data_IF_620951437265
#
_entry.id   IF_620951437265
#
_cell.length_a   1.000
_cell.length_b   1.000
_cell.length_c   1.000
_cell.angle_alpha   90.00
_cell.angle_beta   90.00
_cell.angle_gamma   90.00
#
_symmetry.space_group_name_H-M   'P 1'
#
loop_
_entity.id
_entity.type
_entity.pdbx_description
1 polymer ?
#
# COMPACT_ATOMS: atom_id res chain seq x y z
N UNK A 1 -20.39 6.40 -4.67
CA UNK A 1 -19.42 5.51 -3.60
C UNK A 1 -20.37 4.19 -4.29
N UNK A 2 -19.47 2.74 -4.22
CA UNK A 2 -20.25 1.86 -4.70
C UNK A 2 -19.85 1.31 -3.45
N UNK A 3 -20.79 0.46 -2.69
CA UNK A 3 -20.50 -0.64 -1.99
C UNK A 3 -20.96 -1.96 -2.57
N UNK A 4 -20.03 -3.23 -1.71
CA UNK A 4 -20.48 -4.71 -2.55
C UNK A 4 -19.74 -5.38 -0.95
N UNK A 5 -20.76 -6.58 -1.14
CA UNK A 5 -21.26 -7.20 0.36
C UNK A 5 -20.66 -8.49 -0.02
N UNK A 6 -19.71 -9.26 0.73
CA UNK A 6 -19.44 -10.69 0.48
C UNK A 6 -19.30 -11.13 1.93
N UNK A 7 -19.57 -12.49 1.88
CA UNK A 7 -19.58 -13.47 3.05
C UNK A 7 -17.61 -13.28 3.73
N UNK A 8 -17.50 -13.05 5.69
CA UNK A 8 -16.31 -13.10 5.57
C UNK A 8 -14.80 -13.92 5.25
N UNK A 9 -13.85 -13.43 4.71
CA UNK A 9 -12.97 -14.16 4.07
C UNK A 9 -11.91 -13.18 3.89
N UNK A 10 -11.61 -12.83 5.07
CA UNK A 10 -9.96 -11.79 5.50
C UNK A 10 -9.99 -10.35 4.29
N UNK A 11 -9.29 -9.91 4.99
CA UNK A 11 -8.68 -8.17 4.23
C UNK A 11 -8.36 -8.46 2.82
N UNK A 12 -7.74 -9.65 2.37
CA UNK A 12 -7.01 -10.03 1.54
C UNK A 12 -8.15 -10.11 0.07
N UNK A 13 -8.78 -10.76 0.68
CA UNK A 13 -10.40 -11.38 0.13
C UNK A 13 -11.27 -10.52 -0.80
N UNK A 14 -11.08 -9.48 0.40
CA UNK A 14 -11.96 -7.82 0.31
C UNK A 14 -11.09 -7.15 -1.08
N UNK A 15 -9.94 -7.03 -0.72
CA UNK A 15 -9.19 -5.96 -1.79
C UNK A 15 -9.39 -6.94 -3.35
N UNK A 16 -9.07 -8.05 -3.07
CA UNK A 16 -8.94 -8.82 -4.42
C UNK A 16 -10.72 -8.53 -5.55
N UNK A 17 -11.81 -8.71 -4.29
CA UNK A 17 -13.05 -8.11 -4.77
C UNK A 17 -13.68 -6.88 -5.40
N UNK A 18 -12.67 -6.10 -4.14
CA UNK A 18 -12.40 -4.54 -4.31
C UNK A 18 -11.96 -3.98 -5.92
N UNK A 19 -11.04 -4.98 -5.95
CA UNK A 19 -10.06 -4.65 -7.28
C UNK A 19 -11.04 -5.06 -8.05
N UNK A 20 -11.38 -6.17 -8.68
CA UNK A 20 -12.76 -6.87 -9.77
C UNK A 20 -13.69 -5.76 -9.77
N UNK A 21 -14.18 -5.36 -8.73
CA UNK A 21 -15.16 -4.53 -8.97
C UNK A 21 -14.79 -2.81 -8.88
N UNK A 22 -13.98 -2.12 -9.48
CA UNK A 22 -13.04 -1.34 -9.32
C UNK A 22 -12.81 -0.90 -10.77
N UNK A 23 -13.25 0.74 -11.19
CA UNK A 23 -13.55 0.74 -12.74
C UNK A 23 -12.24 1.89 -13.09
N UNK A 24 -11.29 2.52 -11.94
CA UNK A 24 -10.66 3.63 -12.22
C UNK A 24 -9.20 2.91 -12.91
N UNK A 25 -8.44 4.37 -13.71
CA UNK A 25 -7.09 3.82 -14.09
C UNK A 25 -6.23 3.48 -13.15
N UNK A 26 -6.20 4.07 -11.97
CA UNK A 26 -5.25 4.08 -10.68
C UNK A 26 -6.12 3.43 -9.69
N UNK A 27 -5.27 2.09 -8.76
CA UNK A 27 -6.05 1.44 -7.86
C UNK A 27 -5.28 2.09 -6.05
N UNK A 28 -5.79 2.78 -5.15
CA UNK A 28 -5.38 2.76 -3.82
C UNK A 28 -5.94 1.64 -3.51
N UNK A 29 -5.23 0.94 -2.52
CA UNK A 29 -5.57 0.11 -1.31
C UNK A 29 -5.59 0.91 0.24
N UNK A 30 -6.87 0.85 0.73
CA UNK A 30 -6.95 1.56 1.95
C UNK A 30 -7.49 0.77 2.88
N UNK A 31 -7.11 0.58 4.38
CA UNK A 31 -7.62 -0.44 5.11
C UNK A 31 -8.85 0.90 5.79
N UNK A 32 -9.86 0.16 6.53
CA UNK A 32 -10.95 1.06 6.90
C UNK A 32 -10.63 1.59 8.04
N UNK A 33 -9.33 1.83 8.39
CA UNK A 33 -9.05 2.82 9.94
C UNK A 33 -7.52 3.26 9.09
N UNK A 34 -7.22 4.24 8.37
CA UNK A 34 -5.83 4.42 8.07
C UNK A 34 -6.56 5.95 6.76
N UNK A 35 -6.11 6.65 6.67
CA UNK A 35 -6.42 8.17 6.67
C UNK A 35 -5.34 8.46 5.48
N UNK A 36 -5.97 9.20 4.33
CA UNK A 36 -5.36 9.87 3.11
C UNK A 36 -5.00 11.46 3.62
N UNK A 37 -4.31 11.91 3.39
CA UNK A 37 -3.86 13.42 3.43
C UNK A 37 -4.77 14.04 2.09
N UNK A 38 -5.03 15.47 1.75
CA UNK A 38 -5.56 15.88 1.04
C UNK A 38 -5.05 15.67 -0.48
N UNK A 39 -3.40 16.15 -0.52
CA UNK A 39 -2.56 16.01 -1.64
C UNK A 39 -2.68 14.34 -2.21
N UNK A 40 -2.72 13.66 -1.19
CA UNK A 40 -2.45 12.11 -1.73
C UNK A 40 -2.71 12.07 -3.20
N UNK A 41 -3.82 11.72 -3.62
CA UNK A 41 -3.89 11.40 -5.20
C UNK A 41 -3.66 11.92 -5.99
N UNK A 42 -3.94 13.39 -5.50
CA UNK A 42 -3.29 14.73 -6.70
C UNK A 42 -1.75 14.40 -7.37
N UNK A 43 -0.94 14.61 -6.36
CA UNK A 43 0.49 14.18 -6.25
C UNK A 43 0.71 12.89 -6.95
N UNK A 44 0.40 11.75 -6.47
CA UNK A 44 0.45 10.41 -7.39
C UNK A 44 -0.24 10.66 -8.67
N UNK A 45 -1.04 10.87 -9.02
CA UNK A 45 -1.19 10.85 -10.18
C UNK A 45 -0.97 11.27 -10.85
N UNK A 46 -0.89 12.66 -10.69
CA UNK A 46 -0.01 14.16 -11.50
C UNK A 46 1.53 13.35 -11.87
N UNK A 47 2.46 12.44 -11.13
CA UNK A 47 3.52 11.85 -11.48
C UNK A 47 2.84 10.73 -12.22
N UNK A 48 1.84 9.86 -12.29
CA UNK A 48 1.59 8.89 -13.69
C UNK A 48 0.95 9.40 -14.51
N UNK A 49 0.56 10.85 -14.47
CA UNK A 49 0.60 11.28 -15.98
C UNK A 49 1.68 11.96 -16.79
N UNK A 50 2.67 12.66 -16.00
CA UNK A 50 3.70 13.07 -16.82
C UNK A 50 4.58 12.34 -17.30
N UNK A 51 4.51 10.91 -16.02
CA UNK A 51 5.16 9.79 -16.48
C UNK A 51 4.72 8.55 -17.16
N UNK A 52 4.21 8.05 -18.09
CA UNK A 52 3.04 7.28 -18.55
C UNK A 52 3.55 5.70 -18.21
N UNK A 53 5.04 5.84 -18.41
CA UNK A 53 6.00 4.13 -17.87
C UNK A 53 6.04 4.25 -16.26
N UNK A 54 5.62 5.01 -15.56
CA UNK A 54 5.44 4.34 -13.98
C UNK A 54 4.39 3.95 -13.46
N UNK A 55 4.67 2.53 -13.32
CA UNK A 55 3.39 1.62 -12.57
C UNK A 55 2.47 1.76 -11.21
N UNK A 56 3.58 2.24 -10.45
CA UNK A 56 3.38 2.60 -8.54
C UNK A 56 4.20 3.93 -8.26
N UNK A 57 3.35 4.50 -7.68
CA UNK A 57 4.11 5.74 -7.07
C UNK A 57 3.59 5.37 -5.75
N UNK A 58 4.31 6.14 -4.74
CA UNK A 58 4.94 6.01 -3.07
C UNK A 58 5.04 6.77 -2.71
N UNK A 59 5.05 6.99 -1.39
CA UNK A 59 5.58 8.19 -0.48
C UNK A 59 5.53 8.01 0.66
N UNK A 60 6.06 8.67 1.85
CA UNK A 60 5.77 8.45 3.40
C UNK A 60 4.71 8.26 4.08
N UNK A 61 4.61 7.91 4.82
CA UNK A 61 3.35 7.94 5.45
C UNK A 61 3.73 8.00 7.57
N UNK A 62 2.83 8.50 7.65
CA UNK A 62 2.92 8.62 9.73
C UNK A 62 2.05 8.05 10.66
N UNK A 63 2.30 7.68 11.60
CA UNK A 63 1.31 7.23 12.53
C UNK A 63 0.57 8.45 13.41
N UNK A 64 -0.48 7.95 13.29
CA UNK A 64 -1.32 8.91 14.51
C UNK A 64 -1.96 7.72 15.97
N UNK A 65 -1.33 8.86 16.89
CA UNK A 65 -1.36 7.84 18.41
C UNK A 65 -2.25 8.67 19.05
N UNK A 66 -3.36 9.02 19.06
CA UNK A 66 -4.46 10.01 19.67
C UNK A 66 -4.41 11.30 18.84
N UNK A 67 -3.92 12.44 19.19
CA UNK A 67 -3.09 13.89 18.51
C UNK A 67 -1.80 13.70 17.90
N UNK A 68 -0.80 12.67 18.32
CA UNK A 68 0.54 12.96 18.13
C UNK A 68 0.88 11.93 16.39
N UNK A 69 1.32 12.65 15.46
CA UNK A 69 2.28 12.17 14.70
C UNK A 69 3.21 11.46 15.02
N UNK A 70 3.50 10.68 14.45
CA UNK A 70 5.07 10.15 14.30
C UNK A 70 5.32 9.38 12.53
N UNK A 71 6.29 10.38 12.66
CA UNK A 71 7.31 10.02 11.13
C UNK A 71 8.32 8.55 11.70
N UNK A 72 8.41 8.03 10.59
CA UNK A 72 9.06 6.71 10.90
C UNK A 72 10.23 6.75 9.66
N UNK A 73 10.07 7.80 8.36
CA UNK A 73 10.64 7.45 7.32
C UNK A 73 11.85 8.72 7.75
N UNK A 74 13.40 7.71 7.23
CA UNK A 74 14.70 8.80 7.09
C UNK A 74 14.40 10.25 6.29
N UNK A 75 14.75 10.89 6.58
CA UNK A 75 14.82 12.13 5.79
C UNK A 75 15.73 12.23 4.26
N UNK A 76 16.73 11.03 4.18
CA UNK A 76 17.56 11.00 3.21
C UNK A 76 16.90 9.79 2.81
N UNK A 77 15.78 9.36 3.16
CA UNK A 77 15.41 7.99 2.42
C UNK A 77 15.53 7.97 0.82
N UNK A 78 16.20 7.21 0.09
CA UNK A 78 16.35 7.35 -1.57
C UNK A 78 15.72 5.48 -1.42
N UNK A 79 14.61 5.27 -2.14
CA UNK A 79 14.33 3.87 -2.53
C UNK A 79 15.01 3.51 -3.49
N UNK A 80 15.86 2.43 -3.40
CA UNK A 80 16.78 1.95 -5.30
C UNK A 80 16.49 0.25 -4.54
N UNK A 81 16.10 -0.48 -5.93
CA UNK A 81 15.02 -1.66 -5.46
C UNK A 81 15.99 -3.25 -4.80
N UNK A 82 17.13 -2.81 -5.38
CA UNK A 82 18.15 -3.90 -4.35
C UNK A 82 17.89 -3.21 -2.87
N UNK A 83 17.92 -2.16 -3.18
CA UNK A 83 18.05 -2.06 -0.91
C UNK A 83 16.77 -2.31 -0.56
N UNK A 84 15.45 -2.17 -1.36
CA UNK A 84 14.33 -2.84 -0.73
C UNK A 84 14.23 -3.90 -1.04
N UNK A 85 14.69 -4.82 -1.66
CA UNK A 85 14.20 -6.13 -1.84
C UNK A 85 15.50 -6.94 -0.65
N UNK A 86 16.95 -6.38 -0.34
CA UNK A 86 17.56 -6.67 0.61
C UNK A 86 16.90 -6.83 1.74
N UNK A 87 16.76 -5.22 2.00
CA UNK A 87 15.47 -4.99 3.29
C UNK A 87 14.58 -6.08 3.59
N UNK A 88 13.58 -6.58 2.46
CA UNK A 88 12.65 -7.67 2.68
C UNK A 88 13.29 -8.91 3.05
N UNK A 89 14.90 -9.28 2.52
CA UNK A 89 15.02 -10.34 2.57
C UNK A 89 15.58 -10.82 3.87
N UNK A 90 16.13 -9.68 4.49
CA UNK A 90 16.91 -9.44 5.29
C UNK A 90 16.03 -9.58 6.80
N UNK A 91 14.97 -8.47 7.01
CA UNK A 91 14.39 -7.71 7.47
C UNK A 91 13.05 -8.78 7.69
N UNK A 92 12.69 -9.19 6.68
CA UNK A 92 10.96 -9.28 6.61
C UNK A 92 9.83 -8.12 6.11
N UNK A 93 10.84 -7.01 5.98
CA UNK A 93 10.10 -5.46 5.79
C UNK A 93 10.03 -4.98 4.49
N UNK A 94 9.18 -4.82 4.09
CA UNK A 94 8.98 -3.59 2.99
C UNK A 94 8.22 -1.97 3.45
N UNK A 95 9.27 -1.00 3.29
CA UNK A 95 8.18 0.04 3.35
C UNK A 95 7.38 0.45 2.30
N UNK A 96 6.82 -0.27 1.88
CA UNK A 96 5.40 -0.28 0.99
C UNK A 96 4.73 -1.04 1.45
N UNK A 97 3.66 -0.28 1.95
CA UNK A 97 2.51 -0.46 2.22
C UNK A 97 0.97 -0.13 1.73
N UNK A 98 0.02 -0.62 1.80
CA UNK A 98 -1.10 -0.75 0.97
C UNK A 98 -1.58 0.92 1.18
N UNK A 99 -1.43 1.89 2.74
CA UNK A 99 -1.96 3.25 2.51
C UNK A 99 -0.99 3.78 1.51
N UNK A 100 0.24 3.67 1.26
CA UNK A 100 0.91 4.74 0.85
C UNK A 100 1.31 4.40 -0.74
N UNK A 101 1.56 3.23 -1.13
CA UNK A 101 0.78 2.91 -2.75
C UNK A 101 0.05 3.66 -3.61
N UNK A 102 -0.02 3.95 -4.33
CA UNK A 102 -0.90 3.89 -6.03
C UNK A 102 -0.65 3.22 -7.27
N UNK A 103 -1.01 2.34 -7.79
CA UNK A 103 -0.81 1.54 -8.59
C UNK A 103 -1.68 1.56 -9.68
N UNK A 104 -1.03 1.98 -11.00
CA UNK A 104 -2.14 1.41 -12.39
C UNK A 104 -2.32 0.03 -11.94
N UNK A 105 -3.63 0.02 -12.67
CA UNK A 105 -4.29 -1.30 -12.51
C UNK A 105 -3.64 -2.25 -13.65
N UNK A 106 -3.40 -1.90 -14.63
CA UNK A 106 -1.81 -2.65 -15.54
C UNK A 106 -1.02 -3.76 -14.46
N UNK A 107 -0.61 -3.08 -13.39
CA UNK A 107 0.79 -3.57 -12.48
C UNK A 107 -0.15 -4.34 -11.61
N UNK A 108 -1.62 -4.29 -10.98
CA UNK A 108 -2.20 -4.92 -10.55
C UNK A 108 -2.64 -6.62 -11.21
N UNK A 109 -3.15 -5.92 -12.15
CA UNK A 109 -3.15 -7.72 -13.29
C UNK A 109 -2.22 -8.74 -13.23
N UNK A 110 -0.89 -7.99 -13.46
CA UNK A 110 0.36 -8.78 -13.71
C UNK A 110 0.66 -9.08 -12.61
N UNK A 111 0.73 -8.39 -11.16
CA UNK A 111 0.65 -9.05 -10.06
C UNK A 111 -0.12 -10.00 -9.86
N UNK A 112 -1.17 -9.89 -9.82
CA UNK A 112 -2.37 -11.45 -9.55
C UNK A 112 -2.65 -11.15 -8.60
N UNK A 113 -3.60 -11.64 -7.99
CA UNK A 113 -4.54 -11.27 -6.37
C UNK A 113 -3.64 -11.32 -5.21
N UNK A 114 -4.27 -10.84 -4.42
CA UNK A 114 -3.41 -11.06 -2.95
C UNK A 114 -3.49 -12.43 -2.51
N UNK A 115 -2.68 -12.75 -1.87
CA UNK A 115 -2.69 -14.24 -1.21
C UNK A 115 -4.07 -14.13 0.19
N UNK A 116 -4.72 -14.94 -0.33
CA UNK A 116 -6.05 -15.63 0.71
C UNK A 116 -5.84 -16.48 1.81
N UNK A 117 -4.87 -17.38 1.52
CA UNK A 117 -4.51 -18.57 2.46
C UNK A 117 -3.80 -18.64 3.37
N UNK A 118 -2.64 -17.47 3.50
CA UNK A 118 -2.08 -17.17 4.76
C UNK A 118 -1.75 -15.72 4.83
N UNK A 119 -1.75 -15.01 6.09
CA UNK A 119 -2.09 -13.62 6.43
C UNK A 119 -0.52 -13.11 6.64
N UNK A 120 -0.17 -12.65 5.16
CA UNK A 120 1.18 -12.58 4.82
C UNK A 120 0.82 -10.93 4.34
N UNK A 121 0.03 -10.32 4.95
CA UNK A 121 -0.30 -8.81 4.74
C UNK A 121 -0.17 -8.38 3.25
N UNK A 122 0.56 -6.78 3.13
CA UNK A 122 1.19 -6.36 1.54
C UNK A 122 2.80 -6.71 1.37
N UNK A 123 3.21 -7.67 2.51
CA UNK A 123 4.13 -7.65 1.88
C UNK A 123 4.91 -9.07 0.39
N UNK A 124 4.48 -9.61 0.33
CA UNK A 124 3.94 -10.70 -0.54
C UNK A 124 3.40 -9.82 -1.88
N UNK A 125 2.63 -9.07 -1.69
CA UNK A 125 1.86 -8.24 -3.14
C UNK A 125 2.95 -7.80 -3.51
N UNK A 126 3.28 -6.51 -2.35
CA UNK A 126 4.23 -5.52 -2.84
C UNK A 126 5.66 -6.13 -3.43
N UNK A 127 6.42 -7.20 -3.03
CA UNK A 127 7.20 -7.87 -3.11
C UNK A 127 7.19 -8.05 -4.71
N UNK A 128 5.86 -8.84 -5.19
CA UNK A 128 5.66 -8.80 -6.17
C UNK A 128 5.71 -8.16 -7.17
N UNK A 129 5.45 -6.73 -7.02
CA UNK A 129 6.04 -5.62 -7.93
C UNK A 129 7.33 -5.05 -7.67
N UNK A 130 8.26 -5.84 -7.12
CA UNK A 130 9.38 -5.30 -7.09
C UNK A 130 10.26 -6.75 -8.11
N UNK A 131 10.22 -7.63 -7.93
CA UNK A 131 10.25 -8.89 -8.60
C UNK A 131 9.78 -8.78 -10.45
N UNK A 132 8.42 -8.03 -10.45
CA UNK A 132 8.31 -8.04 -11.83
C UNK A 132 8.93 -6.74 -12.17
N UNK A 133 9.84 -6.16 -11.96
CA UNK A 133 10.47 -4.91 -12.28
C UNK A 133 9.53 -3.76 -12.80
N UNK A 134 8.28 -3.63 -12.00
CA UNK A 134 7.52 -2.32 -12.30
C UNK A 134 8.25 -1.30 -12.09
N UNK A 135 8.31 -0.13 -12.63
CA UNK A 135 8.74 1.23 -13.03
C UNK A 135 8.17 1.96 -11.83
N UNK A 136 8.72 2.44 -11.09
CA UNK A 136 8.31 3.13 -9.98
C UNK A 136 8.73 4.49 -9.13
N UNK A 137 8.12 5.26 -8.74
CA UNK A 137 8.35 7.04 -8.35
C UNK A 137 8.26 6.75 -7.04
N UNK A 138 9.00 7.82 -5.91
CA UNK A 138 8.70 8.06 -4.58
C UNK A 138 8.77 9.59 -4.77
N UNK A 139 7.80 9.87 -3.80
CA UNK A 139 7.90 11.41 -3.64
C UNK A 139 7.69 11.55 -2.20
N UNK A 140 8.70 12.57 -2.00
CA UNK A 140 9.43 12.86 -0.39
C UNK A 140 8.66 13.02 0.42
N UNK A 141 7.12 13.08 0.51
CA UNK A 141 6.24 14.33 1.22
C UNK A 141 5.43 13.41 2.00
N UNK A 142 5.24 13.29 2.59
CA UNK A 142 3.92 12.63 3.77
C UNK A 142 2.56 12.20 2.90
N UNK A 143 2.34 11.67 2.36
CA UNK A 143 0.37 11.64 2.17
C UNK A 143 -0.28 10.79 2.99
N UNK A 144 -0.02 10.25 3.87
CA UNK A 144 -0.91 9.02 4.73
C UNK A 144 -0.76 8.94 5.96
N UNK A 145 -1.68 8.85 7.00
CA UNK A 145 -1.84 8.42 8.40
C UNK A 145 -2.22 7.10 8.67
N UNK A 146 -1.56 6.31 9.29
CA UNK A 146 -2.07 4.96 9.80
C UNK A 146 -2.55 5.08 11.19
N UNK A 147 -3.82 4.67 11.61
CA UNK A 147 -4.04 5.38 12.80
C UNK A 147 -3.78 4.50 13.90
N UNK A 148 -3.30 4.15 15.23
CA UNK A 148 -2.86 3.34 16.29
C UNK A 148 -4.14 3.41 17.07
N UNK A 149 -4.68 2.18 17.28
CA UNK A 149 -5.79 2.28 18.33
C UNK A 149 -5.29 1.60 19.86
N UNK A 150 -4.83 2.15 20.75
CA UNK A 150 -5.17 1.95 22.19
C UNK A 150 -6.35 0.86 22.34
N UNK A 151 -5.80 -0.50 22.10
CA UNK A 151 -6.48 -1.60 22.84
C UNK A 151 -5.88 -3.01 22.07
N UNK A 152 -5.47 -3.70 22.71
CA UNK A 152 -5.34 -5.26 22.39
C UNK A 152 -5.80 -6.16 21.66
N UNK A 153 -5.87 -6.52 20.42
CA UNK A 153 -5.67 -7.21 19.71
C UNK A 153 -5.99 -8.34 20.42
N UNK A 154 -6.60 -8.75 20.81
CA UNK A 154 -7.16 -10.39 21.35
C UNK A 154 -6.48 -11.42 20.54
N UNK A 155 -5.93 -12.23 20.40
CA UNK A 155 -5.44 -13.09 19.75
C UNK A 155 -6.08 -14.27 20.19
N UNK A 156 -7.69 -14.05 20.35
CA UNK A 156 -7.96 -15.50 20.34
C UNK A 156 -8.25 -16.63 19.54
N UNK A 157 -6.76 -17.35 20.21
CA UNK A 157 -6.88 -19.28 19.75
C UNK A 157 -7.80 -19.49 20.62
N UNK A 158 -8.85 -19.95 20.16
CA UNK A 158 -9.56 -21.37 20.15
C UNK A 158 -9.55 -22.59 19.51
#
# INVERSE_FOLDING_TARGET
MRYVRQEQQGANAARNRGLEESRGEFIQFLDSDDLLLPDKLSDQVAVMQTEPQVEYVFSPFGTLEGDRLKDWWPEDFRPDRDRLLDGMVRFGNLPLWTVNGLYRRSICRRIGPWETRWQIHDRLYNAKLLVLEAPYRYIPTMHALMRRHERERWTGHT
#
